data_IF_035207634974
#
_entry.id   IF_035207634974
#
_cell.length_a   1.000
_cell.length_b   1.000
_cell.length_c   1.000
_cell.angle_alpha   90.00
_cell.angle_beta   90.00
_cell.angle_gamma   90.00
#
_symmetry.space_group_name_H-M   'P 1'
#
loop_
_entity.id
_entity.type
_entity.pdbx_description
1 polymer ?
#
# COMPACT_ATOMS: atom_id res chain seq x y z
N UNK A 1 22.35 -12.78 26.16
CA UNK A 1 23.63 -13.05 26.89
C UNK A 1 23.68 -14.31 27.35
N UNK A 2 22.58 -15.44 28.26
CA UNK A 2 22.76 -16.13 28.17
C UNK A 2 22.93 -17.48 27.18
N UNK A 3 22.59 -17.27 25.85
CA UNK A 3 23.31 -17.72 24.59
C UNK A 3 24.54 -17.99 24.53
N UNK A 4 25.03 -16.91 24.39
CA UNK A 4 26.48 -16.09 23.99
C UNK A 4 27.55 -17.43 25.13
N UNK A 5 27.12 -17.47 26.43
CA UNK A 5 27.96 -18.11 27.30
C UNK A 5 27.65 -19.49 26.77
N UNK A 6 26.27 -19.86 26.72
CA UNK A 6 26.28 -21.67 26.28
C UNK A 6 26.94 -22.06 25.04
N UNK A 7 26.81 -20.96 24.27
CA UNK A 7 27.62 -20.77 22.73
C UNK A 7 28.99 -21.57 22.85
N UNK A 8 30.14 -20.24 23.55
CA UNK A 8 31.36 -20.26 23.91
C UNK A 8 31.67 -21.52 24.84
N UNK A 9 31.04 -22.32 25.18
CA UNK A 9 30.96 -23.75 25.88
C UNK A 9 30.95 -25.29 25.35
N UNK A 10 30.19 -24.88 23.93
CA UNK A 10 30.30 -25.98 23.07
C UNK A 10 31.40 -26.53 22.14
N UNK A 11 31.14 -27.73 22.51
CA UNK A 11 32.48 -28.24 21.32
C UNK A 11 32.47 -28.20 19.60
N UNK A 12 33.11 -27.75 19.27
CA UNK A 12 33.35 -27.66 18.06
C UNK A 12 32.12 -28.35 16.83
N UNK A 13 32.13 -29.53 17.15
CA UNK A 13 31.06 -29.56 16.42
C UNK A 13 29.38 -29.58 16.68
N UNK A 14 29.28 -28.16 17.31
CA UNK A 14 27.79 -28.37 17.97
C UNK A 14 27.65 -26.84 17.71
N UNK A 15 26.26 -26.63 16.63
CA UNK A 15 26.37 -24.58 16.62
C UNK A 15 25.07 -24.94 17.08
N UNK A 16 24.59 -23.57 18.13
CA UNK A 16 23.13 -23.59 18.05
C UNK A 16 23.16 -22.58 17.40
N UNK A 17 22.22 -22.31 16.56
CA UNK A 17 21.67 -20.98 15.06
C UNK A 17 19.80 -20.54 15.81
N UNK A 18 19.97 -19.74 15.88
CA UNK A 18 18.52 -18.95 16.42
C UNK A 18 17.25 -19.87 15.04
N UNK A 19 16.84 -20.30 15.19
CA UNK A 19 15.78 -21.19 14.28
C UNK A 19 14.64 -20.92 14.53
N UNK A 20 13.24 -21.07 13.42
CA UNK A 20 12.14 -21.04 13.57
C UNK A 20 11.49 -19.30 13.03
N UNK A 21 11.02 -18.59 13.37
CA UNK A 21 9.90 -17.34 12.64
C UNK A 21 11.21 -16.14 12.49
N UNK A 22 12.02 -16.10 13.56
CA UNK A 22 13.04 -15.41 13.17
C UNK A 22 13.96 -15.56 12.14
N UNK A 23 14.59 -16.04 11.82
CA UNK A 23 15.45 -17.24 10.73
C UNK A 23 14.62 -17.07 9.56
N UNK A 24 13.68 -17.48 9.32
CA UNK A 24 12.78 -17.31 8.53
C UNK A 24 12.38 -16.21 7.98
N UNK A 25 12.12 -14.96 9.08
CA UNK A 25 11.96 -13.81 8.94
C UNK A 25 13.06 -12.41 8.07
N UNK A 26 14.04 -13.15 8.71
CA UNK A 26 15.73 -12.64 8.05
C UNK A 26 15.98 -12.95 6.87
N UNK A 27 15.92 -14.02 6.47
CA UNK A 27 16.52 -14.71 5.09
C UNK A 27 15.09 -14.11 4.35
N UNK A 28 13.87 -14.39 4.24
CA UNK A 28 12.46 -13.29 4.14
C UNK A 28 13.10 -11.70 3.35
N UNK A 29 13.49 -11.38 4.89
CA UNK A 29 14.09 -10.02 4.61
C UNK A 29 14.54 -9.48 3.78
N UNK A 30 16.12 -9.76 3.52
CA UNK A 30 17.47 -10.36 2.38
C UNK A 30 16.48 -10.51 1.01
N UNK A 31 15.36 -11.15 0.96
CA UNK A 31 15.09 -11.69 -0.47
C UNK A 31 14.06 -10.45 -0.65
N UNK A 32 13.34 -9.60 -0.05
CA UNK A 32 12.50 -8.56 -0.14
C UNK A 32 13.39 -7.64 -0.80
N UNK A 33 15.09 -7.54 0.35
CA UNK A 33 15.44 -6.00 -0.55
C UNK A 33 16.14 -6.33 -1.70
N UNK A 34 16.74 -7.57 -1.92
CA UNK A 34 17.02 -7.88 -3.11
C UNK A 34 16.13 -7.68 -4.45
N UNK A 35 14.91 -8.18 -4.17
CA UNK A 35 13.96 -8.36 -5.40
C UNK A 35 12.87 -6.72 -5.10
N UNK A 36 12.91 -6.22 -4.56
CA UNK A 36 12.01 -4.84 -4.51
C UNK A 36 12.78 -3.85 -5.73
N UNK A 37 13.76 -3.29 -5.75
CA UNK A 37 14.01 -2.59 -6.48
C UNK A 37 13.94 -2.51 -8.31
N UNK A 38 14.04 -4.33 -7.95
CA UNK A 38 13.13 -4.54 -9.33
C UNK A 38 11.61 -5.04 -9.52
N UNK A 39 11.02 -4.96 -8.75
CA UNK A 39 9.59 -5.13 -8.80
C UNK A 39 9.12 -3.64 -8.57
N UNK A 40 9.90 -2.75 -7.78
CA UNK A 40 9.63 -1.06 -8.03
C UNK A 40 9.72 -0.47 -9.19
N UNK A 41 10.83 -0.64 -10.04
CA UNK A 41 11.68 -0.72 -11.47
C UNK A 41 9.98 -1.22 -12.61
N UNK A 42 9.77 -2.48 -12.32
CA UNK A 42 8.64 -2.71 -13.09
C UNK A 42 7.23 -2.50 -12.99
N UNK A 43 6.51 -2.36 -12.11
CA UNK A 43 5.81 -1.25 -11.36
C UNK A 43 5.68 -0.08 -11.81
N UNK A 44 7.10 1.09 -11.69
CA UNK A 44 6.94 1.81 -12.25
C UNK A 44 6.83 2.32 -13.48
N UNK A 45 7.34 1.67 -14.66
CA UNK A 45 7.38 0.97 -15.91
C UNK A 45 5.57 0.77 -16.28
N UNK A 46 5.24 -0.26 -15.93
CA UNK A 46 3.82 -0.17 -15.74
C UNK A 46 3.03 1.08 -15.79
N UNK A 47 2.98 1.70 -14.69
CA UNK A 47 1.99 2.44 -14.70
C UNK A 47 2.55 3.56 -15.66
N UNK A 48 3.81 4.27 -15.47
CA UNK A 48 3.66 5.34 -16.74
C UNK A 48 3.60 4.83 -18.17
N UNK A 49 3.31 3.15 -18.84
CA UNK A 49 2.82 2.96 -19.93
C UNK A 49 1.41 3.75 -19.77
N UNK A 50 0.81 2.90 -18.43
CA UNK A 50 -0.72 3.40 -18.16
C UNK A 50 -0.85 4.78 -18.17
N UNK A 51 -0.36 5.74 -17.57
CA UNK A 51 -0.47 6.59 -17.12
C UNK A 51 -0.34 7.87 -18.63
N UNK A 52 0.65 7.49 -18.47
CA UNK A 52 1.48 8.38 -20.06
C UNK A 52 1.81 10.15 -19.33
N UNK A 53 1.96 9.98 -18.25
CA UNK A 53 2.59 11.50 -17.59
C UNK A 53 3.18 11.36 -16.41
N UNK A 54 4.34 11.71 -16.61
CA UNK A 54 4.92 11.79 -14.89
C UNK A 54 4.20 12.53 -13.87
N UNK A 55 3.62 13.43 -14.56
CA UNK A 55 3.30 14.25 -13.10
C UNK A 55 1.61 13.23 -12.74
N UNK A 56 1.20 12.62 -13.63
CA UNK A 56 0.28 11.88 -12.98
C UNK A 56 0.64 10.35 -11.92
N UNK A 57 1.54 10.07 -12.89
CA UNK A 57 2.85 8.71 -12.02
C UNK A 57 3.06 9.41 -10.46
N UNK A 58 3.31 10.67 -10.55
CA UNK A 58 4.06 10.76 -9.09
C UNK A 58 2.84 11.38 -7.64
N UNK A 59 1.60 11.82 -8.72
CA UNK A 59 0.46 11.84 -7.99
C UNK A 59 -0.12 10.32 -7.24
N UNK A 60 0.02 9.36 -8.26
CA UNK A 60 -0.37 8.29 -7.46
C UNK A 60 0.71 7.26 -6.79
N UNK A 61 1.68 7.72 -6.95
CA UNK A 61 3.05 7.35 -5.99
C UNK A 61 2.68 8.07 -4.83
N UNK A 62 2.51 9.43 -4.73
CA UNK A 62 2.74 10.00 -3.21
C UNK A 62 1.27 9.30 -2.60
N UNK A 63 0.26 8.67 -3.11
CA UNK A 63 -0.87 7.66 -2.42
C UNK A 63 -0.23 6.66 -1.72
N UNK A 64 0.66 6.10 -1.40
CA UNK A 64 1.04 5.10 -1.31
C UNK A 64 1.22 5.03 0.26
N UNK A 65 1.83 6.43 0.76
CA UNK A 65 2.48 6.77 1.86
C UNK A 65 1.32 6.56 2.88
N UNK A 66 -0.23 6.78 2.29
CA UNK A 66 -1.24 7.14 2.92
C UNK A 66 -1.68 5.50 3.76
N UNK A 67 -1.05 4.58 3.28
CA UNK A 67 -1.25 3.05 3.19
C UNK A 67 -0.31 2.92 4.53
N UNK A 68 0.36 3.18 4.86
CA UNK A 68 1.71 2.97 5.99
C UNK A 68 1.31 3.65 7.15
N UNK A 69 0.19 4.82 7.35
CA UNK A 69 -0.59 5.81 8.04
C UNK A 69 -1.73 4.14 8.53
N UNK A 70 -2.21 4.17 7.77
CA UNK A 70 -3.40 3.04 8.01
C UNK A 70 -2.72 1.60 8.65
N UNK A 71 -1.76 1.25 8.49
CA UNK A 71 -1.02 -0.06 8.33
C UNK A 71 -0.55 0.43 9.91
N UNK A 72 0.65 1.19 10.16
CA UNK A 72 0.08 1.39 11.77
C UNK A 72 -0.32 1.53 12.63
N UNK A 73 -1.82 1.82 12.25
CA UNK A 73 -2.75 2.73 13.22
C UNK A 73 -2.96 0.98 13.75
N UNK A 74 -3.42 0.13 12.13
CA UNK A 74 -4.02 -0.96 12.58
C UNK A 74 -3.38 -1.81 13.75
N UNK A 75 -1.87 -2.05 12.89
CA UNK A 75 -0.99 -2.85 14.23
C UNK A 75 -1.03 -2.26 15.18
N UNK A 76 -1.15 -1.02 15.72
CA UNK A 76 -1.09 -0.38 17.17
C UNK A 76 -2.23 -0.75 17.96
N UNK A 77 -3.45 -0.79 17.25
CA UNK A 77 -4.33 -1.41 17.56
C UNK A 77 -4.77 -2.63 18.13
N UNK A 78 -4.22 -3.14 17.53
CA UNK A 78 -4.45 -5.21 17.45
C UNK A 78 -3.06 -5.20 18.42
N UNK A 79 -2.65 -4.56 18.98
CA UNK A 79 -1.25 -4.59 19.36
C UNK A 79 -0.06 -5.86 19.07
N UNK A 80 -0.10 -5.67 17.66
CA UNK A 80 0.98 -6.55 16.77
C UNK A 80 2.06 -6.22 16.17
N UNK A 81 3.33 -6.81 16.51
CA UNK A 81 4.32 -5.89 16.12
C UNK A 81 4.54 -6.47 14.62
N UNK A 82 5.46 -4.99 14.30
CA UNK A 82 5.66 -5.22 12.35
C UNK A 82 6.90 -5.77 12.61
N UNK A 83 6.41 -7.00 12.13
CA UNK A 83 7.53 -8.54 11.57
C UNK A 83 7.64 -8.22 10.13
N UNK A 84 8.31 -9.53 9.45
CA UNK A 84 8.18 -9.75 8.22
C UNK A 84 7.30 -10.03 7.56
N UNK A 85 5.77 -10.67 8.31
CA UNK A 85 4.69 -11.20 7.47
C UNK A 85 3.72 -9.67 7.46
N UNK A 86 4.31 -8.64 8.30
CA UNK A 86 3.48 -7.36 8.17
C UNK A 86 4.20 -6.48 7.35
N UNK A 87 5.16 -6.43 6.71
CA UNK A 87 6.06 -5.66 5.47
C UNK A 87 5.36 -6.47 4.03
N UNK A 88 5.01 -7.65 4.39
CA UNK A 88 4.29 -8.47 2.79
C UNK A 88 3.04 -7.80 2.87
N UNK A 89 2.63 -7.52 4.09
CA UNK A 89 0.79 -7.15 3.74
C UNK A 89 0.79 -5.90 3.35
N UNK A 90 2.19 -4.93 4.13
CA UNK A 90 2.03 -3.64 3.24
C UNK A 90 2.49 -3.33 1.92
N UNK A 91 3.55 -4.42 1.72
CA UNK A 91 3.58 -4.46 -0.19
C UNK A 91 2.28 -4.67 -0.67
N UNK A 92 1.73 -5.53 -0.44
CA UNK A 92 0.21 -6.27 -0.93
C UNK A 92 -0.60 -4.68 -0.66
N UNK A 93 -0.79 -4.00 0.00
CA UNK A 93 -1.58 -2.91 0.41
C UNK A 93 -0.66 -2.00 -0.86
N UNK A 94 -0.07 -1.64 -0.69
CA UNK A 94 1.02 -0.28 -1.44
C UNK A 94 0.12 -0.44 -3.06
N UNK A 95 0.68 -1.33 -3.52
CA UNK A 95 -0.51 -2.38 -4.99
C UNK A 95 -2.06 -2.15 -5.03
N UNK A 96 -2.30 -2.38 -3.58
CA UNK A 96 -3.95 -1.86 -3.62
C UNK A 96 -4.18 -0.33 -3.93
N UNK A 97 -3.56 0.36 -3.34
CA UNK A 97 -3.72 1.69 -3.37
C UNK A 97 -3.30 2.56 -4.58
N UNK A 98 -2.38 2.08 -5.14
CA UNK A 98 -2.35 2.74 -6.25
C UNK A 98 -2.48 2.17 -7.16
N UNK A 99 -3.45 1.17 -7.33
CA UNK A 99 -4.92 0.65 -8.56
C UNK A 99 -5.61 1.74 -8.19
N UNK A 100 -6.29 1.15 -7.17
CA UNK A 100 -7.37 2.49 -7.19
C UNK A 100 -7.13 3.78 -7.35
N UNK A 101 -5.89 4.46 -7.01
CA UNK A 101 -5.93 5.30 -7.45
C UNK A 101 -5.20 5.53 -9.22
N UNK A 102 -4.96 5.11 -9.82
CA UNK A 102 -4.34 4.77 -10.94
C UNK A 102 -6.01 4.80 -11.78
N UNK A 103 -7.03 3.97 -11.22
CA UNK A 103 -8.78 4.03 -11.99
C UNK A 103 -8.79 5.48 -11.66
N UNK A 104 -8.88 6.06 -10.77
CA UNK A 104 -9.37 7.50 -10.60
C UNK A 104 -9.05 8.25 -11.73
N UNK A 105 -7.33 8.38 -11.49
CA UNK A 105 -6.72 9.45 -12.20
C UNK A 105 -7.23 9.10 -14.00
N UNK A 106 -7.28 7.87 -14.31
CA UNK A 106 -7.39 7.46 -15.54
C UNK A 106 -8.97 7.89 -15.60
N UNK A 107 -10.11 7.87 -14.88
CA UNK A 107 -11.48 8.22 -15.00
C UNK A 107 -10.96 9.84 -15.18
N UNK A 108 -10.87 10.30 -14.24
CA UNK A 108 -10.52 11.80 -14.59
C UNK A 108 -9.83 12.38 -15.57
N UNK A 109 -9.45 11.68 -16.38
CA UNK A 109 -8.85 12.54 -18.09
C UNK A 109 -9.76 12.02 -18.90
N UNK A 110 -10.17 10.08 -18.52
CA UNK A 110 -11.27 10.38 -19.87
C UNK A 110 -12.67 11.24 -19.71
N UNK A 111 -13.01 11.48 -18.53
CA UNK A 111 -14.11 12.48 -18.23
C UNK A 111 -13.91 14.21 -19.36
N UNK A 112 -12.47 14.27 -18.91
CA UNK A 112 -12.24 15.51 -19.37
C UNK A 112 -12.00 15.81 -20.98
N UNK A 113 -11.65 14.43 -21.80
CA UNK A 113 -11.36 13.62 -22.74
C UNK A 113 -13.03 13.83 -23.80
N UNK A 114 -13.94 13.59 -22.92
CA UNK A 114 -15.05 13.58 -23.36
C UNK A 114 -15.90 15.07 -23.04
N UNK A 115 -15.03 15.84 -22.93
CA UNK A 115 -15.99 17.56 -22.52
C UNK A 115 -16.11 18.26 -21.47
N UNK A 116 -16.04 17.51 -20.19
CA UNK A 116 -15.91 18.04 -19.08
C UNK A 116 -15.38 18.99 -18.58
N UNK A 117 -15.31 19.80 -17.82
CA UNK A 117 -14.43 20.61 -16.91
C UNK A 117 -13.98 20.20 -16.21
N UNK A 118 -12.38 20.42 -15.84
CA UNK A 118 -11.50 19.08 -14.83
C UNK A 118 -12.03 19.38 -13.94
N UNK A 119 -12.99 20.85 -12.88
CA UNK A 119 -13.22 20.81 -12.27
C UNK A 119 -14.12 19.21 -11.66
N UNK A 120 -15.47 19.18 -12.88
CA UNK A 120 -16.60 18.61 -12.84
C UNK A 120 -16.02 17.07 -12.80
N UNK A 121 -15.34 17.11 -13.82
CA UNK A 121 -14.34 15.39 -13.86
C UNK A 121 -14.16 15.22 -12.60
N UNK A 122 -12.75 15.45 -12.12
CA UNK A 122 -12.67 15.39 -11.08
C UNK A 122 -14.26 15.34 -9.79
N UNK A 123 -15.04 15.90 -9.46
CA UNK A 123 -16.16 15.59 -8.85
C UNK A 123 -16.74 14.36 -9.59
N UNK A 124 -17.06 14.18 -10.63
CA UNK A 124 -18.17 13.30 -11.21
C UNK A 124 -17.38 12.00 -11.00
N UNK A 125 -15.85 11.67 -11.51
CA UNK A 125 -15.46 10.41 -11.33
C UNK A 125 -14.87 10.03 -9.98
N UNK A 126 -14.77 10.79 -9.06
CA UNK A 126 -14.77 10.44 -7.64
C UNK A 126 -16.15 9.89 -7.20
N UNK A 127 -16.66 10.57 -7.12
CA UNK A 127 -18.52 10.25 -6.92
C UNK A 127 -18.49 8.85 -7.30
N UNK A 128 -18.38 9.02 -9.03
CA UNK A 128 -19.24 7.74 -9.57
C UNK A 128 -17.80 6.12 -8.77
N UNK A 129 -16.33 6.29 -9.20
CA UNK A 129 -15.59 5.37 -7.88
C UNK A 129 -16.02 5.14 -6.92
N UNK A 130 -16.11 5.67 -6.07
CA UNK A 130 -16.13 5.80 -4.60
C UNK A 130 -17.09 4.59 -3.66
N UNK A 131 -17.92 4.36 -4.34
CA UNK A 131 -18.81 3.06 -4.53
C UNK A 131 -17.97 2.13 -4.77
N UNK A 132 -17.98 1.58 -6.29
CA UNK A 132 -16.89 0.07 -6.10
C UNK A 132 -15.51 0.51 -5.61
N UNK A 133 -14.97 1.42 -5.10
CA UNK A 133 -13.80 1.18 -4.13
C UNK A 133 -14.43 1.04 -2.83
N UNK A 134 -15.09 1.73 -2.03
CA UNK A 134 -15.41 1.37 -0.89
C UNK A 134 -16.04 -0.25 -0.79
N UNK A 135 -16.87 -0.55 -1.53
CA UNK A 135 -16.71 -2.04 -1.44
C UNK A 135 -15.94 -3.10 -1.88
N UNK A 136 -15.20 -2.90 -2.45
CA UNK A 136 -14.21 -3.15 -2.75
C UNK A 136 -12.96 -3.71 -1.46
N UNK A 137 -12.99 -2.75 -0.78
CA UNK A 137 -12.01 -2.50 0.56
C UNK A 137 -12.84 -3.60 1.34
N UNK A 138 -14.29 -2.77 1.41
CA UNK A 138 -14.53 -3.39 2.59
C UNK A 138 -15.18 -4.89 2.77
N UNK A 139 -14.79 -5.49 1.37
CA UNK A 139 -14.79 -6.74 0.96
C UNK A 139 -13.78 -7.77 1.17
N UNK A 140 -12.37 -6.86 1.17
CA UNK A 140 -11.15 -7.04 1.12
C UNK A 140 -10.77 -7.37 3.16
N UNK A 141 -11.48 -6.31 3.34
CA UNK A 141 -11.49 -6.08 4.81
C UNK A 141 -11.98 -7.15 5.76
N UNK A 142 -13.62 -8.08 5.06
CA UNK A 142 -13.81 -8.51 5.70
C UNK A 142 -13.68 -9.98 5.61
N UNK A 143 -12.81 -10.28 4.17
CA UNK A 143 -12.09 -11.79 3.93
C UNK A 143 -10.99 -11.99 4.49
N UNK A 144 -9.94 -11.07 5.07
CA UNK A 144 -9.37 -10.82 5.95
C UNK A 144 -9.40 -10.88 7.54
N UNK A 145 -10.52 -10.71 8.16
CA UNK A 145 -11.06 -10.95 9.73
C UNK A 145 -10.62 -12.34 9.68
N UNK A 146 -10.76 -13.79 8.97
CA UNK A 146 -10.49 -14.61 9.32
C UNK A 146 -8.91 -15.13 10.07
N UNK A 147 -8.12 -14.61 8.71
CA UNK A 147 -6.89 -14.75 8.58
C UNK A 147 -6.33 -13.55 10.18
N UNK A 148 -6.97 -12.43 10.64
CA UNK A 148 -6.21 -11.80 11.55
C UNK A 148 -6.30 -12.41 12.69
N UNK A 149 -6.98 -13.47 13.17
CA UNK A 149 -6.89 -14.51 13.99
C UNK A 149 -5.44 -15.40 13.93
N UNK A 150 -5.12 -15.60 13.00
CA UNK A 150 -3.72 -16.51 12.60
C UNK A 150 -2.60 -16.13 13.85
N UNK A 151 -1.95 -16.65 14.17
CA UNK A 151 -0.34 -16.28 14.87
C UNK A 151 0.51 -16.08 13.94
N UNK A 152 0.55 -16.54 12.80
CA UNK A 152 1.95 -16.10 11.62
C UNK A 152 1.18 -15.22 10.68
N UNK A 153 0.10 -15.46 10.35
CA UNK A 153 -0.76 -14.23 8.91
C UNK A 153 -1.49 -13.44 9.81
N UNK A 154 -1.30 -13.00 11.03
CA UNK A 154 -2.25 -12.36 12.11
C UNK A 154 -2.01 -10.47 11.15
N UNK A 155 -0.29 -10.32 11.52
CA UNK A 155 -0.04 -9.06 11.09
C UNK A 155 -0.16 -8.79 9.62
N UNK A 156 -0.17 -9.95 8.78
CA UNK A 156 -0.23 -9.30 7.67
C UNK A 156 -1.90 -8.82 7.20
N UNK A 157 -2.69 -9.81 7.77
CA UNK A 157 -3.93 -9.15 7.66
C UNK A 157 -4.77 -8.12 8.30
N UNK A 158 -4.00 -7.57 9.61
CA UNK A 158 -4.13 -6.35 10.04
C UNK A 158 -3.60 -5.43 9.49
N UNK A 159 -2.33 -5.28 9.07
CA UNK A 159 -1.60 -4.10 8.35
C UNK A 159 -2.60 -4.03 6.78
N UNK A 160 -3.53 -5.09 6.27
CA UNK A 160 -3.91 -4.62 5.04
C UNK A 160 -5.62 -4.24 5.46
N UNK A 161 -6.07 -4.66 6.60
CA UNK A 161 -7.36 -3.73 7.16
C UNK A 161 -7.25 -2.76 7.61
N UNK A 162 -6.37 -2.36 8.40
CA UNK A 162 -6.36 -1.21 9.09
C UNK A 162 -5.39 -0.28 7.86
N UNK A 163 -4.60 -0.43 6.51
CA UNK A 163 -4.12 0.34 5.88
C UNK A 163 -5.20 0.54 5.26
N UNK A 164 -5.97 -0.54 4.39
CA UNK A 164 -7.23 -0.12 3.40
C UNK A 164 -8.29 0.32 3.66
N UNK A 165 -8.53 0.77 5.21
CA UNK A 165 -9.76 0.95 5.78
C UNK A 165 -9.34 2.83 5.66
N UNK A 166 -8.17 3.04 6.37
CA UNK A 166 -7.76 4.70 6.72
C UNK A 166 -7.19 4.62 5.11
N UNK A 167 -6.59 4.37 4.23
CA UNK A 167 -6.45 4.62 2.79
C UNK A 167 -7.06 4.82 1.70
N UNK A 168 -8.83 4.17 2.00
CA UNK A 168 -9.56 4.46 0.90
C UNK A 168 -10.27 5.81 1.65
N UNK A 169 -10.42 6.02 2.58
CA UNK A 169 -11.13 7.23 2.86
C UNK A 169 -10.19 8.43 2.43
N UNK A 170 -9.06 8.28 2.95
CA UNK A 170 -7.72 9.13 2.67
C UNK A 170 -7.66 9.55 1.18
N UNK A 171 -7.37 8.33 0.17
CA UNK A 171 -7.41 8.23 -1.23
C UNK A 171 -8.61 9.15 -1.82
N UNK A 172 -9.75 8.63 -1.20
CA UNK A 172 -11.36 9.63 -1.78
C UNK A 172 -11.20 10.81 -1.37
N UNK A 173 -10.31 11.51 -0.56
CA UNK A 173 -10.50 12.99 -0.63
C UNK A 173 -9.03 13.66 -0.59
N UNK A 174 -7.86 12.63 -0.44
CA UNK A 174 -6.58 12.98 -1.01
C UNK A 174 -6.08 13.61 -2.36
N UNK A 175 -6.53 12.52 -3.32
CA UNK A 175 -6.20 12.63 -4.61
C UNK A 175 -6.66 13.48 -5.25
N UNK A 176 -8.16 13.30 -5.03
CA UNK A 176 -8.69 14.32 -5.83
C UNK A 176 -8.58 16.03 -5.81
N UNK A 177 -8.18 16.41 -4.32
CA UNK A 177 -7.83 17.56 -3.44
C UNK A 177 -6.20 17.51 -4.16
N UNK A 178 -5.17 17.04 -4.24
CA UNK A 178 -4.03 16.86 -4.91
C UNK A 178 -3.67 17.25 -5.97
N UNK A 179 -4.89 16.27 -6.95
CA UNK A 179 -4.89 16.95 -8.21
C UNK A 179 -5.60 17.96 -8.93
N UNK A 180 -6.82 18.58 -7.77
CA UNK A 180 -6.83 20.01 -8.27
C UNK A 180 -5.70 20.71 -7.81
N UNK A 181 -4.94 20.82 -6.81
CA UNK A 181 -4.16 21.89 -6.53
C UNK A 181 -2.99 21.02 -7.80
N UNK A 182 -2.36 20.46 -8.46
CA UNK A 182 -1.76 20.34 -9.09
C UNK A 182 -1.95 20.82 -10.37
N UNK A 183 -3.29 20.67 -11.02
CA UNK A 183 -3.66 21.33 -12.43
C UNK A 183 -4.33 22.49 -11.64
N UNK A 184 -4.15 22.92 -11.27
CA UNK A 184 -4.54 24.23 -10.48
C UNK A 184 -4.55 25.64 -11.56
N UNK A 185 -3.91 25.70 -11.96
CA UNK A 185 -3.03 26.63 -13.44
C UNK A 185 -3.98 26.36 -14.77
N UNK A 186 -4.44 25.36 -15.32
CA UNK A 186 -6.05 24.32 -15.97
C UNK A 186 -7.13 24.39 -15.50
N UNK A 187 -7.12 24.90 -14.58
CA UNK A 187 -8.51 25.06 -14.01
C UNK A 187 -8.70 26.67 -14.00
N UNK A 188 -8.15 27.43 -13.93
CA UNK A 188 -8.31 29.22 -14.09
C UNK A 188 -8.25 29.63 -15.69
N UNK A 189 -7.87 28.77 -16.49
CA UNK A 189 -8.40 28.89 -18.06
C UNK A 189 -9.15 28.95 -17.99
N UNK A 190 -10.34 27.70 -17.64
CA UNK A 190 -11.98 27.14 -18.18
C UNK A 190 -12.60 27.81 -17.23
N UNK A 191 -12.31 28.84 -16.27
CA UNK A 191 -13.81 29.69 -15.76
C UNK A 191 -13.61 30.94 -16.05
#
# INVERSE_FOLDING_TARGET
>A
PKLQEIRDHLPPAYRIEAGGAFEESAKGNTSIFVLFPVMAVVMLTLLMVQLQSFSRLLLVFLTAPLGVVGASLGLNVANQPFGFVALLGLIALAGMIMRNAVILVDQIETDVTHGLTRGEAIVEATVRRARPVVLTALAAILAMIPLSRSAFWGPMAITIMGGLFVATFLTLLYLPALYALWFRKSLAEHS
#
